data_IF_692889494727
#
_entry.id   IF_692889494727
#
_cell.length_a   1.000
_cell.length_b   1.000
_cell.length_c   1.000
_cell.angle_alpha   90.00
_cell.angle_beta   90.00
_cell.angle_gamma   90.00
#
_symmetry.space_group_name_H-M   'P 1'
#
loop_
_entity.id
_entity.type
_entity.pdbx_description
1 polymer ?
#
# COMPACT_ATOMS: atom_id res chain seq x y z
N UNK A 1 -25.14 -18.67 -12.54
CA UNK A 1 -24.65 -19.62 -11.44
C UNK A 1 -25.18 -19.20 -10.67
N UNK A 2 -25.92 -19.68 -9.51
CA UNK A 2 -26.37 -19.53 -8.05
C UNK A 2 -25.12 -19.17 -6.95
N UNK A 3 -25.24 -18.46 -5.95
CA UNK A 3 -24.08 -18.16 -5.53
C UNK A 3 -24.71 -17.81 -3.97
N UNK A 4 -24.11 -18.19 -2.75
CA UNK A 4 -24.21 -17.89 -1.45
C UNK A 4 -23.03 -17.29 -0.42
N UNK A 5 -23.74 -16.53 0.17
CA UNK A 5 -22.18 -16.19 1.34
C UNK A 5 -22.60 -16.98 2.59
N UNK A 6 -23.44 -17.61 2.96
CA UNK A 6 -23.43 -18.85 4.28
C UNK A 6 -23.36 -17.91 5.01
N UNK A 7 -24.37 -16.68 4.96
CA UNK A 7 -24.42 -15.57 6.23
C UNK A 7 -25.56 -14.87 5.64
N UNK A 8 -25.74 -13.27 6.08
CA UNK A 8 -26.01 -12.14 6.33
C UNK A 8 -25.51 -11.63 5.99
N UNK A 9 -25.94 -10.60 4.90
CA UNK A 9 -25.06 -9.80 4.83
C UNK A 9 -26.18 -7.90 4.13
N UNK A 10 -25.56 -6.99 5.15
CA UNK A 10 -26.35 -5.78 5.47
C UNK A 10 -26.52 -5.08 4.07
N UNK A 11 -27.84 -4.75 3.95
CA UNK A 11 -27.44 -3.90 2.13
C UNK A 11 -27.86 -4.13 1.28
N UNK A 12 -27.19 -5.76 1.41
CA UNK A 12 -27.29 -6.38 0.31
C UNK A 12 -25.90 -6.84 -1.11
N UNK A 13 -25.54 -5.69 -0.35
CA UNK A 13 -23.47 -5.41 -1.01
C UNK A 13 -22.83 -6.19 -0.21
N UNK A 14 -21.85 -7.02 -0.76
CA UNK A 14 -20.92 -7.41 -0.17
C UNK A 14 -19.62 -7.21 -0.31
N UNK A 15 -19.48 -6.38 0.59
CA UNK A 15 -18.47 -5.47 1.23
C UNK A 15 -18.24 -5.88 3.06
N UNK A 16 -16.84 -6.13 3.16
CA UNK A 16 -16.35 -6.52 4.17
C UNK A 16 -17.40 -6.01 5.42
N UNK A 17 -17.33 -4.87 5.54
CA UNK A 17 -18.08 -4.15 6.81
C UNK A 17 -19.54 -4.67 6.95
N UNK A 18 -20.38 -5.43 5.63
CA UNK A 18 -21.86 -5.56 5.62
C UNK A 18 -21.94 -6.80 5.85
N UNK A 19 -20.82 -7.29 6.63
CA UNK A 19 -21.43 -9.16 6.72
C UNK A 19 -21.89 -8.55 8.47
N UNK A 20 -23.02 -9.44 8.73
CA UNK A 20 -23.72 -8.99 9.83
C UNK A 20 -23.39 -10.81 10.93
N UNK A 21 -23.44 -11.48 9.86
CA UNK A 21 -23.07 -12.97 10.39
C UNK A 21 -22.79 -13.76 9.64
N UNK A 22 -21.87 -14.91 9.75
CA UNK A 22 -21.97 -16.42 9.34
C UNK A 22 -22.47 -17.43 9.82
N UNK A 23 -23.04 -18.70 9.64
CA UNK A 23 -23.44 -19.82 10.00
C UNK A 23 -22.82 -20.62 9.70
N UNK A 24 -22.51 -21.03 8.27
CA UNK A 24 -21.42 -22.00 7.80
C UNK A 24 -20.55 -21.58 7.41
N UNK A 25 -19.38 -22.09 7.99
CA UNK A 25 -17.88 -22.49 7.73
C UNK A 25 -17.92 -22.79 6.14
N UNK A 26 -17.19 -22.30 4.97
CA UNK A 26 -16.86 -22.70 4.04
C UNK A 26 -15.32 -22.41 3.59
N UNK A 27 -15.21 -24.02 3.45
CA UNK A 27 -13.44 -24.23 2.76
C UNK A 27 -13.23 -24.65 1.53
N UNK A 28 -12.82 -23.82 0.53
CA UNK A 28 -12.23 -24.75 -0.86
C UNK A 28 -10.77 -25.03 -0.60
N UNK A 29 -10.66 -26.33 -1.31
CA UNK A 29 -9.38 -27.31 -1.10
C UNK A 29 -9.04 -27.17 -2.73
N UNK A 30 -8.22 -26.32 -3.13
CA UNK A 30 -7.24 -26.49 -4.34
C UNK A 30 -6.15 -26.97 -4.97
N UNK A 31 -6.29 -28.69 -4.95
CA UNK A 31 -5.15 -29.23 -5.61
C UNK A 31 -4.88 -29.90 -4.51
N UNK A 32 -5.18 -30.41 -3.22
CA UNK A 32 -4.22 -31.14 -2.03
C UNK A 32 -3.43 -32.32 -2.58
N UNK A 33 -2.93 -32.14 -1.69
CA UNK A 33 -1.58 -32.94 -1.98
C UNK A 33 -2.17 -34.18 -0.72
N UNK A 34 -1.96 -35.58 -0.92
CA UNK A 34 -2.86 -36.96 -0.64
C UNK A 34 -3.85 -36.89 -0.45
N UNK A 35 -4.44 -37.85 0.45
CA UNK A 35 -5.99 -38.36 0.20
C UNK A 35 -6.40 -36.99 1.70
N UNK A 36 -6.69 -35.98 0.72
CA UNK A 36 -7.63 -35.04 1.46
C UNK A 36 -9.09 -35.08 2.38
N UNK A 37 -9.85 -36.28 1.58
CA UNK A 37 -11.07 -36.86 1.89
C UNK A 37 -10.72 -37.60 3.38
N UNK A 38 -9.66 -38.69 3.48
CA UNK A 38 -9.27 -38.95 4.61
C UNK A 38 -8.72 -37.97 5.88
N UNK A 39 -8.17 -37.15 5.00
CA UNK A 39 -7.94 -36.12 6.46
C UNK A 39 -9.15 -34.88 7.00
N UNK A 40 -9.87 -34.84 6.29
CA UNK A 40 -11.01 -34.61 6.61
C UNK A 40 -11.99 -35.03 7.65
N UNK A 41 -12.04 -36.32 7.16
CA UNK A 41 -12.72 -37.72 8.20
C UNK A 41 -12.09 -37.77 9.37
N UNK A 42 -10.93 -37.27 9.62
CA UNK A 42 -9.60 -38.07 10.72
C UNK A 42 -9.85 -36.16 11.37
N UNK A 43 -10.14 -35.18 10.38
CA UNK A 43 -10.01 -33.77 11.51
C UNK A 43 -11.35 -33.44 12.01
N UNK A 44 -12.39 -34.22 10.89
CA UNK A 44 -14.25 -33.64 10.89
C UNK A 44 -14.97 -34.84 11.75
N UNK A 45 -14.46 -35.58 11.65
CA UNK A 45 -15.23 -37.14 12.02
C UNK A 45 -16.40 -36.83 12.98
N UNK A 46 -16.24 -36.39 13.51
CA UNK A 46 -17.45 -36.28 14.96
C UNK A 46 -18.07 -35.09 15.02
N UNK A 47 -18.23 -34.34 13.70
CA UNK A 47 -19.13 -33.14 13.58
C UNK A 47 -19.77 -33.55 12.30
N UNK A 48 -20.64 -32.67 11.85
CA UNK A 48 -21.50 -32.24 10.44
C UNK A 48 -20.97 -31.64 9.43
N UNK A 49 -20.67 -31.90 8.62
CA UNK A 49 -20.01 -31.65 7.23
C UNK A 49 -20.40 -32.19 5.72
N UNK A 50 -20.83 -31.61 5.09
CA UNK A 50 -21.22 -31.48 3.74
C UNK A 50 -19.66 -31.42 2.53
N UNK A 51 -19.33 -31.99 1.96
CA UNK A 51 -18.27 -31.77 1.03
C UNK A 51 -19.08 -31.99 -0.91
N UNK A 52 -18.56 -31.13 -1.67
CA UNK A 52 -18.87 -31.29 -3.22
C UNK A 52 -17.67 -30.74 -3.55
N UNK A 53 -17.16 -31.55 -4.96
CA UNK A 53 -16.16 -31.40 -5.95
C UNK A 53 -16.76 -29.71 -6.78
N UNK A 54 -15.64 -29.18 -6.77
CA UNK A 54 -15.93 -27.34 -7.59
C UNK A 54 -16.16 -27.91 -9.19
N UNK A 55 -16.64 -26.98 -9.83
CA UNK A 55 -16.74 -26.82 -11.09
C UNK A 55 -15.25 -27.40 -12.14
N UNK A 56 -14.57 -26.88 -11.82
CA UNK A 56 -12.74 -27.20 -12.58
C UNK A 56 -12.44 -28.38 -11.53
N UNK A 57 -13.25 -28.88 -10.94
CA UNK A 57 -12.43 -30.22 -10.55
C UNK A 57 -12.06 -31.56 -11.72
N UNK A 58 -11.16 -32.09 -11.32
CA UNK A 58 -10.73 -33.19 -12.14
C UNK A 58 -9.86 -34.01 -11.16
N UNK A 59 -9.90 -35.61 -11.95
CA UNK A 59 -9.10 -36.11 -10.64
C UNK A 59 -7.16 -36.01 -10.73
N UNK A 60 -7.08 -35.27 -11.92
CA UNK A 60 -5.57 -35.10 -11.73
C UNK A 60 -4.96 -33.36 -11.08
N UNK A 61 -6.22 -32.76 -10.75
CA UNK A 61 -6.38 -31.31 -10.30
C UNK A 61 -7.52 -31.14 -8.89
N UNK A 62 -7.78 -32.11 -7.97
CA UNK A 62 -8.80 -32.34 -7.20
C UNK A 62 -9.17 -30.78 -6.52
N UNK A 63 -10.62 -30.95 -6.61
CA UNK A 63 -11.24 -29.44 -6.00
C UNK A 63 -12.01 -29.84 -4.95
N UNK A 64 -12.22 -29.09 -3.68
CA UNK A 64 -13.13 -29.92 -3.04
C UNK A 64 -13.78 -28.49 -2.38
N UNK A 65 -14.85 -27.65 -2.34
CA UNK A 65 -15.89 -27.57 -0.91
C UNK A 65 -16.19 -28.03 0.14
N UNK A 66 -15.62 -27.63 1.42
CA UNK A 66 -16.06 -28.30 2.34
C UNK A 66 -17.44 -26.97 3.24
N UNK A 67 -18.13 -27.53 3.40
CA UNK A 67 -19.72 -26.86 4.25
C UNK A 67 -19.99 -27.50 5.70
N UNK A 68 -19.51 -26.49 6.65
CA UNK A 68 -19.62 -27.21 8.26
C UNK A 68 -20.81 -26.09 9.08
N UNK A 69 -21.08 -26.45 8.89
CA UNK A 69 -22.49 -26.05 9.85
C UNK A 69 -22.32 -25.56 11.38
N UNK A 70 -22.62 -24.41 11.74
CA UNK A 70 -22.28 -23.84 13.37
C UNK A 70 -23.56 -23.95 13.78
N UNK A 71 -23.82 -23.97 15.09
CA UNK A 71 -24.78 -24.32 16.06
C UNK A 71 -25.19 -22.80 16.52
N UNK A 72 -24.44 -21.65 16.45
CA UNK A 72 -24.86 -20.42 16.10
C UNK A 72 -24.90 -19.40 15.30
N UNK A 73 -24.87 -18.51 15.00
CA UNK A 73 -24.42 -17.18 14.14
C UNK A 73 -23.14 -16.68 14.42
N UNK A 74 -22.37 -16.69 13.59
CA UNK A 74 -21.23 -16.03 14.29
C UNK A 74 -20.68 -14.88 13.30
N UNK A 75 -19.59 -13.48 14.18
CA UNK A 75 -19.37 -12.25 13.96
C UNK A 75 -18.00 -12.66 12.32
N UNK A 76 -18.02 -11.56 12.10
CA UNK A 76 -16.97 -11.66 10.79
C UNK A 76 -15.25 -11.99 11.41
N UNK A 77 -15.11 -11.56 12.70
CA UNK A 77 -13.63 -11.99 13.11
C UNK A 77 -13.85 -13.44 13.61
N UNK A 78 -14.99 -13.59 14.24
CA UNK A 78 -15.12 -15.54 14.73
C UNK A 78 -15.12 -16.24 14.01
N UNK A 79 -15.64 -15.38 12.68
CA UNK A 79 -15.72 -16.52 11.43
C UNK A 79 -14.25 -16.95 10.81
N UNK A 80 -13.72 -16.25 10.76
CA UNK A 80 -11.64 -16.15 10.70
C UNK A 80 -11.38 -16.86 11.57
N UNK A 81 -11.08 -16.81 13.02
CA UNK A 81 -10.48 -17.55 13.76
C UNK A 81 -11.29 -18.89 13.47
N UNK A 82 -12.37 -19.13 13.36
CA UNK A 82 -13.13 -20.57 13.08
C UNK A 82 -12.44 -21.15 11.86
N UNK A 83 -12.57 -20.62 11.13
CA UNK A 83 -11.76 -21.37 9.88
C UNK A 83 -10.95 -21.54 9.38
N UNK A 84 -9.67 -20.73 10.05
CA UNK A 84 -8.70 -21.11 10.23
C UNK A 84 -8.14 -22.44 10.77
N UNK A 85 -9.01 -22.23 11.75
CA UNK A 85 -8.34 -23.15 13.50
C UNK A 85 -9.30 -24.85 12.28
N UNK A 86 -10.34 -24.62 11.72
CA UNK A 86 -10.49 -26.15 11.03
C UNK A 86 -10.12 -26.25 10.33
N UNK A 87 -9.74 -25.65 9.30
CA UNK A 87 -8.21 -25.51 7.81
C UNK A 87 -7.28 -26.05 8.53
N UNK A 88 -6.53 -25.66 9.63
CA UNK A 88 -5.73 -26.36 10.10
C UNK A 88 -5.64 -27.86 10.39
N UNK A 89 -7.27 -28.30 11.21
CA UNK A 89 -7.50 -29.53 11.67
C UNK A 89 -7.70 -30.42 10.58
N UNK A 90 -7.91 -29.76 9.08
CA UNK A 90 -7.99 -30.55 8.07
C UNK A 90 -6.50 -30.44 7.29
N UNK A 91 -6.43 -29.64 6.91
CA UNK A 91 -4.92 -29.32 6.20
C UNK A 91 -5.00 -28.03 5.53
N UNK A 92 -4.54 -27.56 6.29
CA UNK A 92 -4.37 -25.94 6.48
C UNK A 92 -3.39 -25.39 4.88
N UNK A 93 -2.30 -26.28 4.26
CA UNK A 93 -1.95 -26.35 3.30
C UNK A 93 -2.56 -26.58 1.80
N UNK A 94 -3.39 -26.81 2.14
CA UNK A 94 -5.11 -27.83 1.24
C UNK A 94 -5.45 -26.50 0.98
N UNK A 95 -5.65 -25.16 1.62
CA UNK A 95 -6.90 -24.47 1.95
C UNK A 95 -6.31 -23.34 1.11
N UNK A 96 -7.61 -22.67 0.58
CA UNK A 96 -7.34 -21.62 -0.83
C UNK A 96 -7.79 -20.40 0.65
N UNK A 97 -6.69 -19.81 0.98
CA UNK A 97 -6.87 -18.66 1.96
C UNK A 97 -8.13 -17.57 2.08
N UNK A 98 -7.76 -17.32 0.82
CA UNK A 98 -9.37 -16.50 0.49
C UNK A 98 -11.17 -16.89 1.20
N UNK A 99 -11.01 -17.88 1.44
CA UNK A 99 -12.05 -18.37 1.91
C UNK A 99 -12.56 -18.25 3.49
N UNK A 100 -11.43 -18.07 4.31
CA UNK A 100 -11.60 -17.26 5.51
C UNK A 100 -12.07 -15.48 5.72
N UNK A 101 -12.47 -15.15 4.15
CA UNK A 101 -12.91 -13.83 4.31
C UNK A 101 -14.44 -13.79 4.40
N UNK A 102 -14.72 -13.01 5.63
CA UNK A 102 -16.61 -13.60 5.74
C UNK A 102 -17.19 -13.17 4.66
N UNK A 103 -17.03 -12.10 3.76
CA UNK A 103 -17.37 -11.50 2.49
C UNK A 103 -17.46 -12.58 1.38
N UNK A 104 -16.71 -13.52 1.64
CA UNK A 104 -16.27 -14.36 0.22
C UNK A 104 -17.75 -14.94 -0.11
N UNK A 105 -17.98 -15.20 -1.01
CA UNK A 105 -19.30 -15.89 -2.02
C UNK A 105 -18.41 -17.30 -2.01
N UNK A 106 -19.64 -18.01 -2.17
CA UNK A 106 -19.29 -19.22 -2.50
C UNK A 106 -20.28 -19.21 -3.92
N UNK A 107 -19.92 -20.69 -5.18
CA UNK A 107 -20.80 -21.11 -6.26
C UNK A 107 -21.42 -22.21 -5.49
N UNK A 108 -22.72 -22.35 -6.37
CA UNK A 108 -23.83 -23.52 -5.59
C UNK A 108 -22.97 -24.85 -6.62
N UNK A 109 -22.79 -26.37 -6.54
CA UNK A 109 -22.26 -27.31 -7.31
C UNK A 109 -22.65 -27.06 -8.48
N UNK A 110 -22.14 -27.33 -9.27
CA UNK A 110 -21.82 -27.94 -10.62
C UNK A 110 -20.65 -28.19 -11.47
N UNK A 111 -20.86 -28.93 -12.29
CA UNK A 111 -19.90 -29.92 -13.19
C UNK A 111 -19.95 -29.59 -14.35
N UNK A 112 -18.66 -29.80 -15.30
CA UNK A 112 -19.01 -29.94 -16.85
C UNK A 112 -19.54 -30.45 -17.05
N UNK A 113 -20.19 -30.95 -18.42
CA UNK A 113 -20.90 -32.23 -18.97
C UNK A 113 -20.51 -33.20 -18.72
N UNK A 114 -19.13 -33.68 -19.12
CA UNK A 114 -18.38 -34.67 -18.80
C UNK A 114 -17.23 -34.51 -18.01
N UNK A 115 -17.82 -33.70 -16.85
CA UNK A 115 -17.05 -33.32 -15.41
C UNK A 115 -17.28 -34.89 -14.38
N UNK A 116 -16.57 -34.97 -13.73
CA UNK A 116 -16.33 -35.87 -12.63
C UNK A 116 -17.36 -35.45 -11.51
N UNK A 117 -18.02 -35.96 -10.75
CA UNK A 117 -18.77 -35.15 -9.26
C UNK A 117 -18.77 -35.72 -8.43
N UNK A 118 -18.75 -35.54 -7.23
CA UNK A 118 -18.27 -36.23 -5.91
C UNK A 118 -18.98 -35.20 -4.84
N UNK A 119 -19.76 -35.94 -4.17
CA UNK A 119 -20.69 -35.55 -2.66
C UNK A 119 -20.82 -36.45 -1.85
N UNK A 120 -20.02 -35.76 -0.67
CA UNK A 120 -20.22 -36.94 0.26
C UNK A 120 -20.98 -35.72 1.71
N UNK A 121 -21.01 -36.48 3.10
CA UNK A 121 -21.50 -36.08 3.96
C UNK A 121 -21.38 -36.44 5.22
N UNK A 122 -21.04 -36.03 6.61
CA UNK A 122 -20.77 -36.73 7.30
C UNK A 122 -22.20 -36.25 8.34
N UNK A 123 -23.47 -37.40 9.08
CA UNK A 123 -24.81 -37.06 9.92
C UNK A 123 -24.17 -37.19 11.18
N UNK A 124 -23.67 -35.96 11.74
CA UNK A 124 -23.17 -36.51 13.47
C UNK A 124 -23.53 -34.99 13.91
N UNK A 125 -23.07 -34.56 14.36
CA UNK A 125 -23.85 -33.59 15.64
C UNK A 125 -23.29 -32.17 15.11
N UNK A 126 -24.01 -30.56 15.23
CA UNK A 126 -23.73 -29.59 14.62
C UNK A 126 -22.63 -29.19 15.13
N UNK A 127 -21.10 -28.78 14.59
CA UNK A 127 -20.41 -28.14 15.11
C UNK A 127 -20.62 -26.82 16.47
N UNK A 128 -19.98 -26.81 17.57
CA UNK A 128 -20.11 -25.99 18.79
C UNK A 128 -19.41 -24.70 18.04
N UNK A 129 -19.52 -23.66 17.85
CA UNK A 129 -18.59 -22.46 17.46
C UNK A 129 -17.90 -22.11 18.78
N UNK A 130 -18.30 -21.68 19.98
CA UNK A 130 -17.78 -21.63 21.14
C UNK A 130 -16.62 -22.52 21.91
N UNK A 131 -16.36 -23.96 21.22
CA UNK A 131 -15.82 -24.74 21.49
C UNK A 131 -14.80 -24.71 20.65
N UNK A 132 -14.84 -24.44 19.55
CA UNK A 132 -13.44 -24.45 18.80
C UNK A 132 -12.56 -22.63 18.91
N UNK A 133 -13.64 -21.44 18.99
CA UNK A 133 -13.03 -20.47 20.08
C UNK A 133 -12.13 -20.84 21.06
N UNK A 134 -12.77 -21.74 21.76
CA UNK A 134 -11.91 -21.66 23.29
C UNK A 134 -11.04 -22.61 23.16
N UNK A 135 -10.66 -23.23 22.17
CA UNK A 135 -9.46 -24.43 21.91
C UNK A 135 -8.20 -22.76 21.61
N UNK A 136 -8.31 -21.70 21.04
CA UNK A 136 -7.58 -20.58 21.58
C UNK A 136 -7.34 -20.19 22.82
N UNK A 137 -6.03 -19.54 23.14
CA UNK A 137 -5.82 -19.31 24.32
C UNK A 137 -6.51 -18.06 24.71
N UNK A 138 -6.29 -16.72 23.61
CA UNK A 138 -7.46 -15.91 23.51
C UNK A 138 -7.25 -15.57 21.64
N UNK A 139 -8.55 -16.43 21.17
CA UNK A 139 -8.91 -16.31 19.62
C UNK A 139 -8.74 -14.16 19.25
N UNK A 140 -8.93 -13.84 20.21
CA UNK A 140 -8.79 -12.03 19.76
C UNK A 140 -7.64 -11.51 19.45
N UNK A 141 -6.58 -12.64 19.70
CA UNK A 141 -4.94 -12.41 19.33
C UNK A 141 -4.98 -12.71 18.26
N UNK A 142 -4.71 -12.20 16.72
CA UNK A 142 -4.77 -12.50 15.52
C UNK A 142 -3.53 -13.35 15.49
N UNK A 143 -2.75 -13.22 16.12
CA UNK A 143 -0.76 -13.71 16.34
C UNK A 143 -1.15 -15.24 16.26
N UNK A 144 -2.22 -15.77 17.19
CA UNK A 144 -2.55 -16.83 17.61
C UNK A 144 -3.17 -17.90 16.33
N UNK A 145 -3.36 -17.31 15.50
CA UNK A 145 -3.99 -17.63 14.55
C UNK A 145 -3.70 -18.61 13.24
N UNK A 146 -3.66 -19.57 13.43
CA UNK A 146 -3.49 -20.60 12.44
C UNK A 146 -2.78 -19.59 10.62
N UNK A 147 -1.56 -20.16 10.21
CA UNK A 147 -1.44 -19.48 8.83
C UNK A 147 -0.90 -20.61 8.03
N UNK A 148 -0.70 -20.46 6.43
CA UNK A 148 -0.01 -21.69 5.80
C UNK A 148 1.08 -21.06 5.46
N UNK A 149 1.78 -21.60 4.78
CA UNK A 149 2.89 -21.16 4.17
C UNK A 149 2.78 -20.53 2.72
N UNK A 150 1.55 -20.62 1.72
CA UNK A 150 1.15 -20.08 0.79
C UNK A 150 0.89 -18.75 1.30
N UNK A 151 0.32 -18.59 2.18
CA UNK A 151 -0.32 -17.12 2.63
C UNK A 151 1.16 -16.06 2.57
N UNK A 152 1.93 -16.59 3.19
CA UNK A 152 2.92 -15.85 3.73
C UNK A 152 3.59 -15.45 2.25
N UNK A 153 4.18 -16.61 1.26
CA UNK A 153 4.51 -16.38 -0.21
C UNK A 153 3.70 -15.70 -0.79
N UNK A 154 2.21 -15.48 -0.79
CA UNK A 154 1.07 -14.63 -1.64
C UNK A 154 1.20 -13.37 -1.33
N UNK A 155 1.50 -12.88 0.17
CA UNK A 155 2.08 -11.28 0.71
C UNK A 155 3.42 -11.16 0.24
N UNK A 156 4.59 -11.92 0.04
CA UNK A 156 5.59 -11.78 -0.36
C UNK A 156 5.84 -11.66 -2.09
N UNK A 157 4.92 -12.14 -2.51
CA UNK A 157 4.01 -12.09 -4.32
C UNK A 157 3.26 -10.94 -4.40
N UNK A 158 2.88 -10.39 -3.56
CA UNK A 158 2.10 -8.87 -3.77
C UNK A 158 2.87 -8.29 -3.34
N UNK A 159 3.68 -8.00 -2.26
CA UNK A 159 4.78 -6.77 -2.14
C UNK A 159 5.54 -6.99 -3.36
N UNK A 160 6.13 -7.76 -4.05
CA UNK A 160 7.15 -7.93 -5.21
C UNK A 160 6.59 -7.27 -6.54
N UNK A 161 5.07 -7.74 -6.75
CA UNK A 161 4.31 -6.93 -7.40
C UNK A 161 3.90 -5.84 -7.62
N UNK A 162 3.77 -5.03 -6.12
CA UNK A 162 3.75 -3.33 -5.90
C UNK A 162 4.91 -2.90 -6.03
N UNK A 163 6.38 -3.42 -6.34
CA UNK A 163 7.30 -2.93 -6.16
C UNK A 163 7.89 -2.07 -5.06
N UNK A 164 9.11 -2.16 -4.70
CA UNK A 164 9.70 -1.18 -2.98
C UNK A 164 9.21 0.00 -3.21
N UNK A 165 8.42 0.54 -2.34
CA UNK A 165 7.66 1.99 -2.14
C UNK A 165 8.92 2.93 -2.37
N UNK A 166 9.96 2.64 -1.93
CA UNK A 166 10.64 3.67 -1.57
C UNK A 166 12.11 3.92 -2.42
N UNK A 167 11.86 3.19 -3.70
CA UNK A 167 12.04 3.73 -4.85
C UNK A 167 11.28 3.97 -6.40
N UNK A 168 10.12 3.94 -5.70
CA UNK A 168 8.91 4.98 -6.27
C UNK A 168 9.15 6.39 -6.25
N UNK A 169 9.41 6.83 -8.02
CA UNK A 169 9.39 8.08 -7.83
C UNK A 169 8.40 8.97 -7.50
N UNK A 170 8.74 10.22 -7.53
CA UNK A 170 7.47 11.39 -6.76
C UNK A 170 6.96 11.61 -5.79
N UNK A 171 6.03 11.53 -5.45
CA UNK A 171 4.97 12.31 -3.89
C UNK A 171 5.65 10.80 -2.95
N UNK A 172 4.17 9.98 -3.68
CA UNK A 172 4.04 8.64 -3.01
C UNK A 172 5.81 7.95 -2.62
N UNK A 173 6.05 7.96 -3.17
CA UNK A 173 8.15 7.50 -2.62
C UNK A 173 8.98 8.29 -1.80
N UNK A 174 8.61 9.80 -1.87
CA UNK A 174 8.99 10.94 -1.21
C UNK A 174 8.24 10.53 0.30
N UNK A 175 7.17 10.36 0.44
CA UNK A 175 6.26 10.05 1.29
C UNK A 175 6.70 9.00 2.23
N UNK A 176 6.92 7.89 1.25
CA UNK A 176 7.44 6.69 1.82
C UNK A 176 8.96 6.48 2.38
N UNK A 177 9.80 7.17 1.71
CA UNK A 177 11.07 7.66 2.11
C UNK A 177 11.08 8.66 3.71
N UNK A 178 9.89 9.38 3.77
CA UNK A 178 9.80 10.21 4.47
C UNK A 178 9.29 9.60 6.18
N UNK A 179 8.29 8.76 5.48
CA UNK A 179 7.46 8.24 6.98
C UNK A 179 7.56 6.18 7.04
N UNK A 180 8.21 5.59 7.10
CA UNK A 180 8.24 4.36 7.60
C UNK A 180 6.99 3.75 7.68
N UNK A 181 6.44 2.45 8.01
CA UNK A 181 4.95 2.22 8.13
C UNK A 181 5.08 2.95 9.83
N UNK A 182 6.00 2.22 10.92
CA UNK A 182 5.57 3.11 11.84
C UNK A 182 5.92 4.46 12.54
N UNK A 183 6.53 5.11 11.84
CA UNK A 183 6.65 6.49 11.62
C UNK A 183 5.36 7.28 11.23
N UNK A 184 4.15 6.34 9.74
CA UNK A 184 3.34 6.60 9.38
C UNK A 184 1.98 6.25 10.40
N UNK A 185 2.18 5.55 11.24
CA UNK A 185 1.15 4.93 12.45
C UNK A 185 1.12 5.91 13.64
N UNK A 186 2.39 6.50 13.90
CA UNK A 186 3.09 7.30 14.88
C UNK A 186 2.38 8.91 14.83
N UNK A 187 2.14 9.34 13.50
CA UNK A 187 2.51 10.85 12.82
C UNK A 187 0.77 11.06 12.93
N UNK A 188 0.69 9.96 12.28
CA UNK A 188 -0.97 10.05 11.42
C UNK A 188 -2.40 9.12 12.06
N UNK A 189 -2.10 8.31 12.69
CA UNK A 189 -2.54 6.68 12.84
C UNK A 189 -2.96 6.68 14.43
N UNK A 190 -2.05 7.68 15.03
CA UNK A 190 -1.99 7.36 16.42
C UNK A 190 -3.10 6.90 17.76
N UNK A 191 -4.24 7.70 16.94
CA UNK A 191 -5.27 6.84 17.49
C UNK A 191 -6.36 6.09 16.57
N UNK A 192 -5.63 5.21 15.90
CA UNK A 192 -6.38 4.39 14.96
C UNK A 192 -5.96 3.04 15.52
N UNK A 193 -4.17 2.76 16.18
CA UNK A 193 -3.77 1.79 16.20
C UNK A 193 -2.96 1.74 17.47
N UNK A 194 -2.55 0.52 18.51
CA UNK A 194 -2.20 0.69 19.70
C UNK A 194 -0.77 -0.51 19.34
N UNK A 195 0.77 -0.25 19.72
CA UNK A 195 1.49 -0.98 19.11
C UNK A 195 1.07 -2.23 20.59
N UNK A 196 2.10 -3.28 20.53
CA UNK A 196 1.48 -4.66 20.36
C UNK A 196 2.94 -5.48 20.93
N UNK A 197 2.39 -6.08 22.31
CA UNK A 197 4.00 -7.06 22.59
C UNK A 197 4.98 -7.65 21.97
N UNK A 198 3.81 -8.23 20.84
CA UNK A 198 4.72 -9.01 19.37
C UNK A 198 5.27 -7.53 18.94
N UNK A 199 6.66 -7.43 18.66
CA UNK A 199 7.49 -6.73 17.60
C UNK A 199 6.67 -6.85 15.90
N UNK A 200 6.66 -5.57 14.87
CA UNK A 200 6.01 -5.33 14.46
C UNK A 200 4.28 -5.62 13.87
N UNK A 201 3.96 -5.80 15.33
CA UNK A 201 2.45 -5.99 15.06
C UNK A 201 1.63 -4.88 16.04
N UNK A 202 0.29 -4.20 15.57
CA UNK A 202 -0.50 -3.61 15.94
C UNK A 202 -1.90 -3.90 16.25
N UNK A 203 -2.55 -3.39 17.30
CA UNK A 203 -4.05 -3.81 17.44
C UNK A 203 -4.90 -2.35 16.42
N UNK A 204 -5.59 -2.23 15.48
CA UNK A 204 -7.02 -1.54 15.34
C UNK A 204 -7.74 -1.31 16.64
N UNK A 205 -7.60 0.24 17.10
CA UNK A 205 -8.57 0.59 18.29
C UNK A 205 -9.90 0.14 18.17
N UNK A 206 -10.58 0.11 16.77
CA UNK A 206 -12.24 0.21 16.86
C UNK A 206 -12.72 -1.29 16.34
N UNK A 207 -11.84 -2.09 16.42
CA UNK A 207 -11.69 -3.74 15.95
C UNK A 207 -12.06 -4.60 17.61
N UNK A 208 -12.55 -5.92 17.26
CA UNK A 208 -13.30 -6.73 18.05
C UNK A 208 -11.69 -7.70 18.19
N UNK A 209 -10.49 -7.60 17.78
CA UNK A 209 -9.40 -8.28 17.48
C UNK A 209 -7.88 -7.84 17.70
N UNK A 210 -6.87 -8.07 18.62
CA UNK A 210 -5.77 -7.48 19.06
C UNK A 210 -4.75 -8.20 17.91
N UNK A 211 -3.73 -7.72 17.58
CA UNK A 211 -2.44 -7.28 16.98
C UNK A 211 -2.41 -8.06 15.58
N UNK A 212 -3.67 -7.78 15.00
CA UNK A 212 -4.44 -8.26 13.45
C UNK A 212 -3.27 -6.87 12.59
N UNK A 213 -2.89 -5.87 12.44
CA UNK A 213 -1.85 -5.10 11.77
C UNK A 213 -0.46 -5.91 11.83
N UNK A 214 0.01 -6.45 10.34
CA UNK A 214 1.28 -6.90 10.53
C UNK A 214 2.35 -5.89 10.05
N UNK A 215 3.64 -5.26 9.79
CA UNK A 215 4.31 -4.61 9.20
C UNK A 215 5.60 -5.70 8.69
N UNK A 216 5.88 -5.45 7.77
CA UNK A 216 6.22 -6.36 6.80
C UNK A 216 7.62 -5.10 6.52
N UNK A 217 9.39 -5.39 7.04
CA UNK A 217 10.25 -4.86 6.73
C UNK A 217 10.12 -3.18 6.93
N UNK A 218 9.38 -2.98 7.02
CA UNK A 218 8.79 -1.68 7.72
C UNK A 218 8.44 -1.06 6.63
N UNK A 219 8.02 -1.29 5.68
CA UNK A 219 7.72 -0.78 3.87
C UNK A 219 6.16 -1.03 3.60
N UNK A 220 5.44 -2.42 4.17
CA UNK A 220 4.59 -2.54 3.83
C UNK A 220 3.93 -3.17 5.09
N UNK A 221 2.12 -3.42 5.78
CA UNK A 221 1.49 -3.24 6.36
C UNK A 221 0.34 -4.32 5.89
N UNK A 222 0.08 -5.10 6.55
CA UNK A 222 -1.18 -6.05 6.13
C UNK A 222 -2.35 -6.25 7.34
N UNK A 223 -3.28 -5.64 7.22
CA UNK A 223 -4.53 -5.79 7.90
C UNK A 223 -5.05 -7.30 8.59
N UNK A 224 -5.78 -7.95 9.38
CA UNK A 224 -6.33 -9.10 9.44
C UNK A 224 -7.51 -8.50 10.22
N UNK A 225 -7.75 -7.15 10.68
CA UNK A 225 -8.73 -7.05 11.29
C UNK A 225 -10.01 -6.69 9.93
N UNK A 226 -11.53 -7.13 10.72
CA UNK A 226 -12.48 -7.12 9.75
C UNK A 226 -12.91 -5.89 9.32
N UNK A 227 -13.00 -5.13 10.15
CA UNK A 227 -13.48 -3.88 10.48
C UNK A 227 -12.75 -2.55 10.06
N UNK A 228 -11.28 -2.59 9.58
CA UNK A 228 -10.19 -1.98 9.80
C UNK A 228 -10.61 -1.43 8.44
N UNK A 229 -10.03 -0.08 7.97
CA UNK A 229 -10.30 0.52 6.52
C UNK A 229 -8.93 -0.20 5.54
N UNK A 230 -7.84 -0.43 5.94
CA UNK A 230 -6.96 -1.25 5.31
C UNK A 230 -7.07 -2.61 5.44
N UNK A 231 -7.96 -3.27 6.12
CA UNK A 231 -7.99 -4.80 6.17
C UNK A 231 -7.94 -5.69 5.22
N UNK A 232 -7.29 -6.67 5.03
CA UNK A 232 -7.33 -7.73 3.71
C UNK A 232 -6.75 -6.94 2.87
N UNK A 233 -5.66 -5.68 2.77
CA UNK A 233 -5.05 -4.91 2.28
C UNK A 233 -3.56 -5.24 2.32
N UNK A 234 -2.39 -5.00 1.50
CA UNK A 234 -1.18 -4.94 1.79
C UNK A 234 -0.89 -3.48 1.47
N UNK A 235 -0.83 -2.74 2.30
CA UNK A 235 -0.43 -1.33 1.91
C UNK A 235 0.85 -0.89 2.21
N UNK A 236 1.61 0.35 1.37
CA UNK A 236 2.06 1.30 1.92
C UNK A 236 2.14 2.23 2.85
N UNK A 237 3.28 3.08 3.88
CA UNK A 237 2.64 4.29 4.42
C UNK A 237 1.59 5.15 3.64
N UNK A 238 2.07 5.60 2.46
CA UNK A 238 0.69 6.66 1.79
C UNK A 238 -0.46 5.76 1.51
N UNK A 239 -0.72 4.37 1.35
CA UNK A 239 -1.95 3.78 1.31
C UNK A 239 -2.47 3.65 2.72
N UNK A 240 -1.86 3.56 3.86
CA UNK A 240 -2.35 3.13 4.93
C UNK A 240 -2.92 4.45 5.31
N UNK A 241 -1.84 5.50 5.44
CA UNK A 241 -2.55 6.71 5.94
C UNK A 241 -4.24 7.35 5.07
N UNK A 242 -3.98 6.90 3.67
CA UNK A 242 -4.94 7.43 2.97
C UNK A 242 -6.36 6.59 3.27
N UNK A 243 -6.17 5.14 3.40
CA UNK A 243 -7.44 4.89 3.53
C UNK A 243 -8.01 5.09 4.99
N UNK A 244 -7.13 4.86 5.61
CA UNK A 244 -7.55 5.47 7.03
C UNK A 244 -8.38 7.47 7.18
N UNK A 245 -7.37 8.07 6.80
CA UNK A 245 -8.05 9.21 6.58
C UNK A 245 -8.93 9.98 5.84
N UNK A 246 -8.87 9.14 4.62
CA UNK A 246 -9.39 9.70 3.36
C UNK A 246 -10.29 8.52 2.73
N UNK A 247 -10.32 7.67 3.40
CA UNK A 247 -11.42 6.46 2.38
C UNK A 247 -12.78 6.62 2.42
N UNK A 248 -12.85 6.87 3.49
CA UNK A 248 -14.51 6.84 3.42
C UNK A 248 -15.14 8.57 2.80
N UNK A 249 -14.30 9.26 2.03
CA UNK A 249 -14.67 9.76 0.51
C UNK A 249 -14.59 9.09 -0.90
N UNK A 250 -14.51 7.54 -0.66
CA UNK A 250 -14.74 6.73 -2.11
C UNK A 250 -15.95 5.89 -1.87
N UNK A 251 -16.85 6.09 -0.59
CA UNK A 251 -17.89 5.40 -0.64
C UNK A 251 -18.93 5.35 -2.17
N UNK A 252 -18.92 6.65 -2.73
CA UNK A 252 -20.02 6.63 -4.27
C UNK A 252 -19.15 6.62 -5.19
N UNK A 253 -17.46 6.26 -4.77
CA UNK A 253 -17.15 5.88 -5.96
C UNK A 253 -17.25 4.28 -7.00
N UNK A 254 -17.59 4.56 -8.06
CA UNK A 254 -17.82 3.23 -9.05
C UNK A 254 -17.24 1.89 -8.35
N UNK A 255 -17.88 0.92 -8.93
CA UNK A 255 -16.81 -0.37 -9.14
C UNK A 255 -15.63 -0.19 -9.95
N UNK A 256 -14.83 -0.71 -9.35
CA UNK A 256 -13.65 -0.82 -10.36
C UNK A 256 -12.53 0.47 -10.62
N UNK A 257 -12.97 1.50 -10.39
CA UNK A 257 -12.46 3.02 -10.13
C UNK A 257 -10.95 2.93 -10.02
N UNK A 258 -10.25 3.15 -11.24
CA UNK A 258 -8.50 3.40 -10.69
C UNK A 258 -8.05 4.22 -9.24
N UNK A 259 -7.51 3.52 -8.26
CA UNK A 259 -7.20 4.54 -6.81
C UNK A 259 -6.93 5.79 -7.43
N UNK A 260 -6.18 6.07 -8.03
CA UNK A 260 -5.32 7.61 -8.81
C UNK A 260 -6.27 8.53 -9.39
N UNK A 261 -7.82 7.73 -9.27
CA UNK A 261 -8.96 8.71 -9.33
C UNK A 261 -9.60 9.00 -8.73
N UNK A 262 -9.76 8.15 -7.50
CA UNK A 262 -10.32 7.86 -6.05
C UNK A 262 -10.42 9.73 -5.29
N UNK A 263 -11.49 10.13 -4.89
CA UNK A 263 -11.32 11.27 -3.96
C UNK A 263 -10.47 10.96 -3.05
N UNK A 264 -9.90 10.09 -2.14
CA UNK A 264 -9.39 9.63 -0.82
C UNK A 264 -7.69 10.15 -1.80
N UNK A 265 -7.11 9.44 -2.82
CA UNK A 265 -6.02 9.35 -3.30
C UNK A 265 -5.83 10.68 -3.73
N UNK A 266 -6.55 11.90 -3.93
CA UNK A 266 -6.52 13.55 -4.02
C UNK A 266 -6.26 14.33 -3.24
N UNK A 267 -7.33 13.74 -2.00
CA UNK A 267 -6.92 14.44 -0.40
C UNK A 267 -5.60 13.84 0.01
N UNK A 268 -5.02 12.63 -0.14
CA UNK A 268 -3.85 11.87 0.21
C UNK A 268 -2.55 13.13 -0.06
N UNK A 269 -2.69 13.33 -1.62
CA UNK A 269 -1.92 13.43 -2.31
C UNK A 269 -1.63 15.16 -1.96
N UNK A 270 -2.44 15.59 -1.55
CA UNK A 270 -2.32 16.81 -0.90
C UNK A 270 -1.87 17.29 0.15
N UNK A 271 -2.36 15.62 1.85
CA UNK A 271 -1.44 16.10 2.08
C UNK A 271 -0.21 15.44 2.80
N UNK A 272 0.45 14.54 1.57
CA UNK A 272 1.98 13.91 1.75
C UNK A 272 2.37 15.50 0.79
N UNK A 273 1.89 16.39 0.07
CA UNK A 273 2.50 17.96 -0.60
C UNK A 273 2.65 18.81 0.60
N UNK A 274 2.07 19.14 1.85
CA UNK A 274 1.86 19.90 2.82
C UNK A 274 2.44 19.45 3.79
N UNK A 275 3.16 17.76 3.54
CA UNK A 275 4.16 17.28 4.89
C UNK A 275 5.48 17.63 4.57
N UNK A 276 6.06 18.23 6.13
CA UNK A 276 7.34 19.25 6.13
C UNK A 276 8.49 17.86 5.41
N UNK A 277 8.57 16.48 6.39
CA UNK A 277 9.46 15.57 6.19
C UNK A 277 9.24 14.94 4.35
N UNK A 278 8.10 15.09 4.00
CA UNK A 278 8.10 14.66 2.32
C UNK A 278 8.80 15.80 1.84
N UNK A 279 8.74 16.87 2.07
CA UNK A 279 8.81 18.08 1.27
C UNK A 279 10.22 18.45 1.13
N UNK A 280 11.37 17.79 2.50
CA UNK A 280 12.33 17.80 2.80
C UNK A 280 12.81 16.52 1.90
N UNK A 281 12.78 15.32 1.52
CA UNK A 281 13.23 13.96 1.21
C UNK A 281 12.96 14.95 -0.35
N UNK A 282 11.67 15.61 -1.12
CA UNK A 282 11.65 16.21 -2.49
C UNK A 282 12.97 17.14 -2.91
N UNK A 283 13.07 17.79 -1.53
CA UNK A 283 14.06 18.99 -2.04
C UNK A 283 15.55 18.46 -2.10
N UNK A 284 15.78 17.62 -1.09
CA UNK A 284 17.20 16.77 -1.44
C UNK A 284 17.20 15.98 -2.39
N UNK A 285 16.67 15.33 -3.03
CA UNK A 285 16.68 14.59 -4.04
C UNK A 285 16.78 14.97 -5.24
N UNK A 286 16.16 16.23 -5.49
CA UNK A 286 15.61 17.28 -6.70
C UNK A 286 17.23 17.72 -6.79
N UNK A 287 17.77 18.25 -5.07
CA UNK A 287 19.27 18.80 -5.42
C UNK A 287 20.26 17.59 -5.86
N UNK A 288 20.12 16.51 -5.43
CA UNK A 288 21.23 15.26 -5.89
C UNK A 288 21.08 15.35 -7.55
N UNK A 289 19.77 15.39 -8.13
CA UNK A 289 19.69 14.83 -9.17
C UNK A 289 20.51 16.11 -10.34
N UNK A 290 20.10 17.75 -9.92
CA UNK A 290 21.24 18.41 -10.04
C UNK A 290 22.72 18.21 -10.13
N UNK A 291 22.66 17.92 -8.49
CA UNK A 291 24.05 17.87 -8.58
C UNK A 291 25.26 17.05 -9.60
N UNK A 292 24.15 15.38 -10.01
CA UNK A 292 24.63 14.39 -10.96
C UNK A 292 24.47 15.48 -12.07
N UNK A 293 23.25 15.70 -12.52
CA UNK A 293 23.33 16.78 -14.20
C UNK A 293 24.21 17.18 -14.20
N UNK A 294 25.04 17.78 -13.03
CA UNK A 294 26.60 18.79 -13.27
C UNK A 294 27.71 18.13 -13.30
N UNK A 295 27.64 17.16 -12.65
CA UNK A 295 28.81 16.18 -12.51
C UNK A 295 28.89 15.21 -14.13
N UNK A 296 27.67 15.08 -14.78
CA UNK A 296 27.41 14.23 -16.19
C UNK A 296 28.13 15.71 -17.29
N UNK A 297 27.83 17.06 -16.89
CA UNK A 297 27.84 17.85 -17.99
C UNK A 297 29.25 18.48 -18.03
N UNK A 298 30.33 17.56 -16.94
CA UNK A 298 31.75 17.83 -16.73
C UNK A 298 32.21 19.35 -15.68
N UNK A 299 31.25 19.57 -14.83
CA UNK A 299 31.17 20.29 -14.04
C UNK A 299 31.52 19.53 -12.39
N UNK A 300 32.79 20.17 -12.02
CA UNK A 300 33.11 19.69 -10.83
C UNK A 300 32.59 20.59 -9.56
N UNK A 301 31.35 19.82 -9.28
CA UNK A 301 30.11 20.37 -8.09
C UNK A 301 30.92 20.17 -6.38
N UNK A 302 32.01 19.39 -6.60
CA UNK A 302 32.43 19.54 -5.01
C UNK A 302 33.08 20.01 -4.16
N UNK A 303 33.18 21.23 -5.01
CA UNK A 303 33.69 22.59 -4.39
C UNK A 303 32.66 23.94 -4.42
N UNK A 304 31.33 23.53 -4.78
CA UNK A 304 30.31 24.81 -4.65
C UNK A 304 29.24 24.11 -3.57
N UNK A 305 29.06 25.24 -2.47
CA UNK A 305 28.08 25.06 -1.71
C UNK A 305 26.65 25.24 -2.73
N UNK A 306 25.97 24.27 -2.72
CA UNK A 306 24.68 24.17 -3.57
C UNK A 306 23.75 24.44 -2.58
N UNK A 307 23.51 24.68 -1.27
CA UNK A 307 22.46 24.30 -0.35
C UNK A 307 21.62 25.86 -0.72
N UNK A 308 21.58 27.19 -1.73
CA UNK A 308 20.83 27.77 -2.09
C UNK A 308 20.13 27.52 -2.74
N UNK A 309 19.97 25.94 -3.43
CA UNK A 309 19.41 25.95 -4.41
C UNK A 309 18.17 25.46 -3.88
N UNK A 310 18.03 24.91 -2.70
CA UNK A 310 16.86 24.59 -1.73
C UNK A 310 16.13 25.60 -1.20
N UNK A 311 16.16 27.19 -1.37
CA UNK A 311 15.70 27.89 -1.34
C UNK A 311 14.96 28.53 -2.78
N UNK A 312 14.85 27.81 -3.63
CA UNK A 312 14.93 28.68 -5.13
C UNK A 312 13.42 28.36 -5.22
N UNK A 313 12.30 28.69 -5.25
CA UNK A 313 10.72 29.36 -5.33
C UNK A 313 10.25 28.51 -6.99
N UNK A 314 9.99 27.29 -6.27
CA UNK A 314 9.52 26.66 -7.52
C UNK A 314 7.77 26.07 -7.96
N UNK A 315 7.40 25.93 -9.29
CA UNK A 315 6.40 25.43 -9.32
C UNK A 315 5.41 24.15 -8.92
N UNK A 316 4.16 24.53 -8.84
CA UNK A 316 3.64 22.88 -8.63
C UNK A 316 3.64 21.96 -10.17
N UNK A 317 4.02 20.96 -9.68
CA UNK A 317 3.82 19.48 -11.07
C UNK A 317 5.02 18.84 -10.96
N UNK A 318 4.75 17.70 -11.76
CA UNK A 318 5.72 16.58 -12.00
C UNK A 318 7.17 17.16 -12.42
N UNK A 319 7.68 18.10 -12.61
CA UNK A 319 9.08 18.76 -12.84
C UNK A 319 9.04 19.79 -11.95
N UNK A 320 8.43 19.97 -11.18
CA UNK A 320 8.57 21.43 -10.15
C UNK A 320 9.48 22.39 -10.96
N UNK A 321 9.61 23.10 -11.64
CA UNK A 321 10.14 24.16 -12.39
C UNK A 321 10.30 25.34 -11.35
N UNK A 322 11.48 25.68 -11.68
CA UNK A 322 11.93 27.01 -11.19
C UNK A 322 11.19 28.03 -11.36
N UNK A 323 10.19 28.70 -10.42
CA UNK A 323 9.44 29.60 -11.13
C UNK A 323 10.85 30.86 -11.64
N UNK A 324 10.12 31.60 -12.93
CA UNK A 324 11.22 32.79 -12.85
C UNK A 324 10.79 34.11 -11.83
N UNK A 325 10.55 34.50 -10.89
CA UNK A 325 10.97 35.11 -9.92
C UNK A 325 12.10 36.22 -9.89
N UNK A 326 11.88 37.36 -9.44
CA UNK A 326 13.05 38.05 -9.16
C UNK A 326 13.85 37.49 -7.91
N UNK A 327 13.59 37.03 -6.70
CA UNK A 327 14.02 36.41 -6.07
C UNK A 327 14.99 35.25 -6.14
N UNK A 328 14.50 34.45 -6.61
CA UNK A 328 15.64 33.01 -7.72
C UNK A 328 16.17 33.88 -8.49
N UNK A 329 16.08 35.07 -8.92
CA UNK A 329 16.95 35.61 -10.04
C UNK A 329 18.45 35.85 -9.18
N UNK A 330 17.87 36.45 -8.18
CA UNK A 330 19.17 37.40 -7.40
C UNK A 330 19.77 36.14 -6.50
N UNK A 331 18.90 35.20 -6.33
CA UNK A 331 19.61 33.65 -5.70
C UNK A 331 20.90 32.97 -6.36
N UNK A 332 20.33 32.83 -7.74
CA UNK A 332 21.19 32.41 -8.70
C UNK A 332 22.47 33.24 -9.08
N UNK A 333 22.18 34.37 -9.41
CA UNK A 333 23.39 35.70 -9.36
C UNK A 333 24.54 35.72 -7.90
N UNK A 334 23.77 35.56 -6.59
CA UNK A 334 24.15 35.50 -5.78
C UNK A 334 25.45 34.51 -5.66
N UNK A 335 25.07 33.38 -6.00
CA UNK A 335 25.62 32.05 -5.11
C UNK A 335 26.03 31.10 -6.46
N UNK A 336 25.51 31.23 -7.47
CA UNK A 336 25.89 30.57 -8.96
C UNK A 336 27.29 30.93 -9.05
N UNK A 337 28.22 29.25 -9.10
CA UNK A 337 29.70 30.09 -9.33
C UNK A 337 30.50 30.46 -10.95
N UNK A 338 29.74 30.02 -11.70
CA UNK A 338 29.33 30.94 -13.11
C UNK A 338 29.67 32.38 -12.90
N UNK A 339 28.38 32.90 -12.52
CA UNK A 339 28.00 33.98 -11.66
C UNK A 339 28.01 35.09 -11.33
N UNK A 340 28.60 34.21 -9.43
CA UNK A 340 28.99 35.13 -8.74
C UNK A 340 29.83 35.89 -8.68
N UNK A 341 30.09 37.22 -8.21
CA UNK A 341 30.87 38.08 -8.24
C UNK A 341 30.71 39.09 -10.25
N UNK A 342 30.43 38.21 -11.00
CA UNK A 342 30.44 38.32 -12.43
C UNK A 342 29.56 40.34 -12.74
N UNK A 343 28.86 40.75 -12.25
CA UNK A 343 27.95 41.54 -12.55
C UNK A 343 28.26 42.82 -11.25
N UNK A 344 28.20 43.67 -11.63
CA UNK A 344 28.81 45.04 -10.97
C UNK A 344 28.26 46.59 -11.17
N UNK A 345 27.50 47.03 -10.74
CA UNK A 345 27.12 48.54 -11.10
C UNK A 345 28.39 49.71 -11.28
N UNK A 346 28.89 50.34 -12.10
CA UNK A 346 29.93 51.27 -12.46
C UNK A 346 29.02 52.58 -12.10
N UNK A 347 29.29 53.20 -10.35
CA UNK A 347 28.79 54.12 -9.82
C UNK A 347 29.08 55.38 -10.71
N UNK A 348 29.86 55.37 -11.57
CA UNK A 348 30.45 56.77 -12.25
C UNK A 348 29.35 56.76 -13.46
N UNK A 349 29.35 55.92 -14.31
CA UNK A 349 28.61 55.92 -15.44
C UNK A 349 27.53 55.51 -15.41
N UNK A 350 26.73 54.98 -14.26
CA UNK A 350 25.23 54.33 -13.66
C UNK A 350 24.88 53.02 -14.33
N UNK A 351 25.91 52.84 -14.86
CA UNK A 351 25.77 51.42 -15.85
C UNK A 351 26.20 50.01 -15.09
N UNK A 352 25.59 48.77 -15.78
CA UNK A 352 25.67 47.74 -15.22
C UNK A 352 26.93 46.97 -15.75
N UNK A 353 27.68 46.64 -15.30
CA UNK A 353 29.46 45.82 -16.30
C UNK A 353 29.37 44.65 -15.62
N UNK A 354 29.80 44.35 -16.42
CA UNK A 354 30.54 42.51 -16.59
C UNK A 354 31.78 42.67 -16.41
N UNK A 355 31.99 41.44 -14.75
CA UNK A 355 33.52 41.88 -14.36
C UNK A 355 34.08 40.48 -15.23
N UNK A 356 33.42 39.73 -15.51
CA UNK A 356 33.79 37.91 -15.99
C UNK A 356 33.04 38.20 -17.41
N UNK A 357 33.68 36.54 -17.96
CA UNK A 357 33.52 36.67 -19.40
C UNK A 357 31.56 36.04 -19.28
N UNK A 358 31.09 36.16 -19.88
CA UNK A 358 29.39 35.76 -19.75
C UNK A 358 29.68 34.47 -20.46
N UNK A 359 28.97 33.39 -20.15
CA UNK A 359 28.69 31.88 -20.47
C UNK A 359 28.22 31.56 -22.01
N UNK A 360 27.49 32.60 -21.99
CA UNK A 360 26.87 32.98 -23.82
C UNK A 360 27.71 34.32 -24.41
N UNK A 361 28.76 34.72 -23.67
CA UNK A 361 29.66 35.94 -24.82
C UNK A 361 31.08 34.60 -25.39
N UNK A 362 31.38 35.36 -26.71
CA UNK A 362 32.79 35.13 -27.32
C UNK A 362 34.01 35.10 -25.64
N UNK A 363 35.09 34.94 -25.03
CA UNK A 363 35.59 35.36 -24.48
C UNK A 363 36.29 36.24 -25.05
N UNK A 364 36.43 38.22 -23.96
CA UNK A 364 37.38 39.11 -24.28
C UNK A 364 36.62 40.02 -25.08
N UNK A 365 34.93 39.95 -24.90
CA UNK A 365 34.25 40.73 -25.34
C UNK A 365 34.23 42.49 -24.54
N UNK A 366 33.81 43.25 -24.75
CA UNK A 366 33.53 44.32 -23.78
C UNK A 366 32.55 44.17 -22.83
N UNK A 367 33.22 44.93 -21.18
CA UNK A 367 32.46 44.64 -20.29
C UNK A 367 31.32 45.24 -20.48
N UNK A 368 30.79 45.55 -20.71
CA UNK A 368 29.16 46.64 -20.65
C UNK A 368 28.12 45.61 -21.07
N UNK A 369 26.71 46.02 -19.99
CA UNK A 369 25.69 44.85 -20.16
C UNK A 369 25.05 46.01 -21.44
N UNK A 370 24.45 44.41 -22.25
CA UNK A 370 23.69 44.45 -23.62
C UNK A 370 21.86 43.79 -23.46
N UNK A 371 21.40 44.25 -23.90
CA UNK A 371 19.97 43.82 -24.56
C UNK A 371 20.15 42.28 -24.40
N UNK A 372 20.89 42.07 -25.59
CA UNK A 372 21.60 40.34 -26.10
C UNK A 372 21.30 39.69 -24.72
N UNK A 373 22.03 40.19 -23.35
CA UNK A 373 22.85 39.60 -22.65
C UNK A 373 21.06 38.88 -21.40
N UNK A 374 20.39 39.79 -21.67
CA UNK A 374 19.18 39.78 -20.79
C UNK A 374 18.55 38.42 -21.29
N UNK A 375 18.51 37.96 -22.53
CA UNK A 375 18.18 36.85 -23.67
C UNK A 375 19.06 35.68 -22.99
N UNK A 376 20.46 35.77 -22.85
CA UNK A 376 21.53 34.99 -22.90
C UNK A 376 20.80 34.81 -20.90
N UNK A 377 20.56 35.34 -20.26
CA UNK A 377 20.47 35.27 -18.42
C UNK A 377 19.49 34.30 -18.67
N UNK A 378 18.08 34.61 -19.49
CA UNK A 378 16.67 34.22 -19.30
C UNK A 378 17.23 32.03 -19.97
N UNK A 379 17.81 32.22 -20.59
CA UNK A 379 18.17 31.09 -21.54
C UNK A 379 19.23 29.89 -20.54
N UNK A 380 20.05 30.78 -19.70
CA UNK A 380 20.63 30.18 -18.98
C UNK A 380 19.89 29.51 -17.15
N UNK A 381 18.74 30.35 -17.30
CA UNK A 381 18.15 30.33 -16.50
C UNK A 381 16.90 29.09 -16.53
N UNK A 382 17.00 29.12 -18.03
CA UNK A 382 15.99 27.61 -18.67
C UNK A 382 17.02 26.46 -18.45
N UNK A 383 17.93 26.57 -18.90
CA UNK A 383 19.03 25.58 -19.09
C UNK A 383 19.09 24.33 -17.63
N UNK A 384 19.19 25.86 -16.54
CA UNK A 384 19.02 25.33 -14.87
C UNK A 384 17.81 24.94 -14.36
N UNK A 385 16.80 25.51 -15.48
CA UNK A 385 15.60 25.09 -14.94
C UNK A 385 14.65 23.72 -15.58
#
# INVERSE_FOLDING_TARGET
CIRDSCGYLKGGQRLKQNVEYRQIVCLDADSPDGDFLTDLDIGMGNVAWGLYTTHSHTAAAPRYRVLIPLDRPVTADEYKAIARLLAKDISIEAMDSTTYEPERLMYWPSKPQDGEFIFRYNDAPILSADDVLNRYEDWHDTSLWPTSKKESEITVSTAKKQGDPLTKPGLIGAFCRAHTIEDAIETFLSDEYTACAVEGRYTYTKGSTSAGLVVYDDKFAYSHHSTDPAGGKLCNAFDLVRLHRFGALDADAAEGTPVVKMPSYTAMVKLAGEDEATKRIISTEQAEDVKKSFKESGFNADDADMDWMSELTRGSGKNSPILPVAGNFIAILENDPQLRGTFGLDLFSRRLIVKKDLPWRKKGTDNIWRDTDDAGLRNLSLIHI
#
